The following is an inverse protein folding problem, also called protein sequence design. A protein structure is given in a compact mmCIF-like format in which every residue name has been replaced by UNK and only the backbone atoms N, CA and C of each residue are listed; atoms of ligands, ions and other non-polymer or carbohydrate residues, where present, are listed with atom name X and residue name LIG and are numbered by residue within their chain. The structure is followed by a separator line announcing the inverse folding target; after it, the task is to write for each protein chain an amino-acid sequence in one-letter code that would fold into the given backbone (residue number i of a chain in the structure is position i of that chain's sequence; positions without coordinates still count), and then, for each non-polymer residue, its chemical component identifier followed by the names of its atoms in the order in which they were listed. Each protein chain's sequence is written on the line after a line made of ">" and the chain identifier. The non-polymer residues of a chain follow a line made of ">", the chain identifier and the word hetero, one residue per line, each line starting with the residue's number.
data_IF_675775516618
#
_entry.id   IF_675775516618
#
_cell.length_a   1.000
_cell.length_b   1.000
_cell.length_c   1.000
_cell.angle_alpha   90.00
_cell.angle_beta   90.00
_cell.angle_gamma   90.00
#
_symmetry.space_group_name_H-M   'P 1'
#
loop_
_entity.id
_entity.type
_entity.pdbx_description
1 polymer ?
#
# COMPACT_ATOMS: atom_id res chain seq x y z
N UNK A 1 41.41 -13.42 6.13
CA UNK A 1 40.83 -12.15 6.97
C UNK A 1 39.61 -11.64 6.52
N UNK A 2 38.31 -11.80 6.93
CA UNK A 2 37.22 -11.48 6.44
C UNK A 2 37.27 -9.85 7.50
N UNK A 3 36.41 -9.10 6.71
CA UNK A 3 36.40 -7.91 6.56
C UNK A 3 35.09 -8.14 8.12
N UNK A 4 35.02 -7.85 9.06
CA UNK A 4 34.13 -7.68 10.23
C UNK A 4 33.51 -6.30 9.84
N UNK A 5 32.62 -6.02 8.66
CA UNK A 5 31.96 -4.95 8.36
C UNK A 5 30.98 -4.93 9.90
N UNK A 6 31.39 -4.21 10.60
CA UNK A 6 30.84 -3.63 12.22
C UNK A 6 29.36 -3.94 11.78
N UNK A 7 28.26 -5.15 12.08
CA UNK A 7 27.21 -4.85 11.64
C UNK A 7 26.35 -3.51 12.56
N UNK A 8 26.67 -2.45 11.87
CA UNK A 8 25.94 -1.19 12.35
C UNK A 8 24.38 -1.59 13.06
N UNK A 9 24.26 -1.37 14.32
CA UNK A 9 22.78 -1.38 14.72
C UNK A 9 21.53 -0.73 13.90
N UNK A 10 20.47 -1.83 13.84
CA UNK A 10 19.36 -1.29 12.64
C UNK A 10 19.13 0.11 13.20
N UNK A 11 18.76 1.41 12.13
CA UNK A 11 17.91 2.21 12.79
C UNK A 11 16.60 1.38 12.92
N UNK A 12 15.53 2.58 13.83
CA UNK A 12 14.87 2.71 14.74
C UNK A 12 14.00 2.24 13.38
N UNK A 13 12.56 1.78 13.45
CA UNK A 13 11.72 1.61 12.33
C UNK A 13 11.25 2.98 12.17
N UNK A 14 10.71 3.92 12.66
CA UNK A 14 10.44 5.16 12.14
C UNK A 14 11.41 5.77 11.11
N UNK A 15 12.48 5.53 11.61
CA UNK A 15 13.32 5.96 10.40
C UNK A 15 13.10 5.43 8.94
N UNK A 16 12.90 4.29 8.64
CA UNK A 16 12.28 3.75 7.34
C UNK A 16 10.36 4.16 7.45
N UNK A 17 9.98 5.00 8.37
CA UNK A 17 8.43 4.97 8.31
C UNK A 17 7.98 3.42 8.81
N UNK A 18 8.19 2.84 9.14
CA UNK A 18 7.62 2.01 9.44
C UNK A 18 7.23 1.98 10.78
N UNK A 19 5.83 0.78 11.35
CA UNK A 19 4.96 0.77 12.24
C UNK A 19 4.87 -0.70 12.89
N UNK A 20 5.33 -0.86 14.40
CA UNK A 20 5.45 -1.61 15.13
C UNK A 20 4.14 -2.56 15.42
N UNK A 21 2.52 -1.73 14.68
CA UNK A 21 1.72 -1.86 15.56
C UNK A 21 0.83 -1.92 13.63
N UNK A 22 1.26 -1.42 12.84
CA UNK A 22 0.46 -1.20 11.35
C UNK A 22 1.80 -1.13 10.32
N UNK A 23 2.52 -1.70 10.63
CA UNK A 23 3.92 -1.87 9.33
C UNK A 23 4.09 -0.71 8.72
N UNK A 24 3.62 -1.00 7.74
CA UNK A 24 3.40 0.04 6.12
C UNK A 24 2.37 0.76 6.11
N UNK A 25 1.65 0.23 7.14
CA UNK A 25 0.21 1.10 6.89
C UNK A 25 0.24 2.38 7.97
N UNK A 26 -0.35 3.49 7.03
CA UNK A 26 -0.20 4.69 8.02
C UNK A 26 -1.18 4.74 8.88
N UNK A 27 -0.68 5.07 10.53
CA UNK A 27 -1.80 4.74 11.69
C UNK A 27 -3.13 5.85 11.54
N UNK A 28 -2.32 6.87 11.17
CA UNK A 28 -3.61 8.31 11.33
C UNK A 28 -3.52 8.87 10.10
N UNK A 29 -3.92 8.34 8.89
CA UNK A 29 -4.39 8.95 7.66
C UNK A 29 -5.05 9.90 7.59
N UNK A 30 -4.60 11.00 6.85
CA UNK A 30 -5.16 12.63 6.61
C UNK A 30 -6.59 11.68 6.05
N UNK A 31 -7.76 12.65 6.35
CA UNK A 31 -8.83 12.36 5.22
C UNK A 31 -8.47 13.70 4.47
N UNK A 32 -8.02 14.56 4.02
CA UNK A 32 -7.99 15.48 3.09
C UNK A 32 -6.58 16.49 3.11
N UNK A 33 -6.47 17.07 2.14
CA UNK A 33 -5.11 17.87 1.80
C UNK A 33 -5.50 19.93 2.30
N UNK A 34 -4.35 20.48 2.04
CA UNK A 34 -5.08 21.40 2.32
C UNK A 34 -5.93 22.41 1.57
N UNK A 35 -6.43 23.78 1.44
CA UNK A 35 -7.48 23.98 0.45
C UNK A 35 -6.89 24.12 -0.63
N UNK A 36 -5.19 24.78 -1.10
CA UNK A 36 -4.98 24.46 -2.66
C UNK A 36 -4.75 23.93 -3.41
N UNK A 37 -5.00 22.10 -2.36
CA UNK A 37 -4.90 21.41 -2.99
C UNK A 37 -6.61 20.35 -3.35
N UNK A 38 -7.73 21.29 -3.30
CA UNK A 38 -9.20 21.27 -3.53
C UNK A 38 -9.89 20.11 -4.71
N UNK A 39 -8.89 20.68 -5.78
CA UNK A 39 -9.38 19.71 -6.82
C UNK A 39 -8.86 17.68 -7.16
N UNK A 40 -7.77 17.78 -5.82
CA UNK A 40 -7.45 16.75 -5.80
C UNK A 40 -8.60 16.06 -4.51
N UNK A 41 -9.01 17.12 -4.04
CA UNK A 41 -9.62 16.28 -2.67
C UNK A 41 -11.17 15.98 -3.22
N UNK A 42 -11.67 16.78 -4.30
CA UNK A 42 -12.82 16.55 -4.97
C UNK A 42 -12.81 15.46 -5.42
N UNK A 43 -11.56 15.71 -6.41
CA UNK A 43 -11.37 13.92 -7.38
C UNK A 43 -11.53 12.88 -6.05
N UNK A 44 -10.77 12.70 -5.27
CA UNK A 44 -10.99 11.85 -3.90
C UNK A 44 -12.51 11.33 -3.21
N UNK A 45 -12.76 12.38 -3.49
CA UNK A 45 -14.50 11.97 -2.96
C UNK A 45 -15.52 11.79 -3.64
N UNK A 46 -15.50 12.53 -5.24
CA UNK A 46 -16.05 11.81 -5.79
C UNK A 46 -16.01 10.80 -7.35
N UNK A 47 -14.47 10.04 -6.65
CA UNK A 47 -14.01 9.04 -7.69
C UNK A 47 -14.92 8.50 -7.99
N UNK A 48 -15.51 7.43 -7.17
CA UNK A 48 -16.60 6.15 -7.07
C UNK A 48 -17.64 6.50 -8.24
N UNK A 49 -18.00 7.81 -8.28
CA UNK A 49 -19.09 8.17 -8.65
C UNK A 49 -18.75 8.60 -10.08
N UNK A 50 -17.61 9.63 -10.20
CA UNK A 50 -16.83 9.94 -11.46
C UNK A 50 -16.69 8.51 -12.60
N UNK A 51 -16.35 7.38 -11.57
CA UNK A 51 -16.06 6.55 -12.80
C UNK A 51 -17.18 5.75 -12.80
N UNK A 52 -18.48 5.60 -12.11
CA UNK A 52 -19.62 4.87 -11.75
C UNK A 52 -20.56 5.68 -13.51
N UNK A 53 -20.27 6.82 -13.69
CA UNK A 53 -21.16 7.66 -14.76
C UNK A 53 -20.11 7.73 -15.96
N UNK A 54 -18.88 6.98 -15.94
CA UNK A 54 -17.75 7.32 -17.06
C UNK A 54 -17.46 9.02 -17.22
N UNK A 55 -17.78 9.54 -15.78
CA UNK A 55 -17.10 11.17 -16.33
C UNK A 55 -15.75 11.22 -15.59
N UNK A 56 -14.86 10.17 -15.45
CA UNK A 56 -13.71 11.00 -14.46
C UNK A 56 -12.93 11.39 -15.70
N UNK A 57 -12.21 10.55 -16.49
CA UNK A 57 -11.67 11.89 -17.86
C UNK A 57 -12.35 12.60 -18.12
N UNK A 58 -13.13 12.76 -18.40
CA UNK A 58 -13.48 14.25 -18.34
C UNK A 58 -13.44 15.53 -17.19
N UNK A 59 -13.50 14.84 -15.74
CA UNK A 59 -13.41 15.57 -15.03
C UNK A 59 -11.94 15.79 -14.89
N UNK A 60 -11.06 15.05 -15.21
CA UNK A 60 -9.39 15.20 -15.09
C UNK A 60 -8.95 15.94 -16.05
N UNK A 61 -9.32 15.97 -17.03
CA UNK A 61 -9.30 17.23 -18.11
C UNK A 61 -9.28 18.38 -17.80
N UNK A 62 -10.72 18.87 -17.08
CA UNK A 62 -10.71 20.19 -16.23
C UNK A 62 -9.70 20.53 -15.10
N UNK A 63 -9.25 19.51 -14.32
CA UNK A 63 -8.34 20.01 -13.28
C UNK A 63 -7.19 20.59 -13.83
N UNK A 64 -7.00 22.04 -13.26
CA UNK A 64 -5.43 22.59 -13.28
C UNK A 64 -4.28 21.92 -12.61
N UNK A 65 -3.40 22.16 -13.51
CA UNK A 65 -1.97 21.53 -13.09
C UNK A 65 -1.59 22.29 -11.43
N UNK A 66 -1.72 20.98 -10.94
CA UNK A 66 -1.26 21.98 -9.28
C UNK A 66 0.18 21.45 -8.85
N UNK A 67 1.02 22.50 -8.72
CA UNK A 67 2.67 22.05 -8.15
C UNK A 67 2.14 21.48 -6.95
N UNK A 68 3.26 20.41 -6.54
CA UNK A 68 3.26 19.98 -5.09
C UNK A 68 4.23 20.65 -4.44
N UNK A 69 3.82 21.54 -3.50
CA UNK A 69 4.61 22.10 -2.32
C UNK A 69 5.85 21.34 -1.07
N UNK A 70 6.66 22.24 -1.21
CA UNK A 70 7.15 21.74 0.14
C UNK A 70 6.70 21.57 1.56
N UNK A 71 5.73 22.13 1.49
CA UNK A 71 5.24 22.12 3.32
C UNK A 71 4.24 20.79 3.26
N UNK A 72 4.08 20.54 2.19
CA UNK A 72 3.26 19.22 2.25
C UNK A 72 4.03 18.15 4.00
N UNK A 73 3.38 17.82 4.55
CA UNK A 73 3.64 16.48 5.53
C UNK A 73 3.91 15.62 4.57
N UNK A 74 4.50 14.38 5.50
CA UNK A 74 4.96 12.94 4.98
C UNK A 74 3.26 12.32 4.72
N UNK A 75 2.14 12.32 5.49
CA UNK A 75 1.24 12.09 5.48
C UNK A 75 -0.12 12.45 4.46
N UNK A 76 0.40 13.83 3.91
CA UNK A 76 -0.08 14.15 3.13
C UNK A 76 0.64 14.33 1.79
N UNK A 77 1.50 14.06 1.82
CA UNK A 77 2.43 13.70 0.65
C UNK A 77 1.59 11.81 0.25
N UNK A 78 1.43 10.87 1.31
CA UNK A 78 1.41 9.80 0.98
C UNK A 78 0.03 10.10 0.49
N UNK A 79 -1.19 10.66 0.90
CA UNK A 79 -2.34 10.77 0.61
C UNK A 79 -2.71 11.61 -0.47
N UNK A 80 -1.73 12.62 -1.10
CA UNK A 80 -2.08 12.87 -2.87
C UNK A 80 -1.54 12.06 -3.23
N UNK A 81 -0.55 11.41 -3.64
CA UNK A 81 0.69 10.13 -4.30
C UNK A 81 -0.56 8.99 -4.66
N UNK A 82 -1.63 8.47 -3.58
CA UNK A 82 -2.25 7.57 -3.47
C UNK A 82 -3.65 8.14 -4.33
N UNK A 83 -4.21 9.28 -4.12
CA UNK A 83 -5.39 10.17 -4.78
C UNK A 83 -4.75 9.83 -6.69
N UNK A 84 -3.47 10.66 -6.91
CA UNK A 84 -2.75 10.47 -7.91
C UNK A 84 -2.80 9.44 -9.23
N UNK A 85 -2.54 8.24 -8.36
CA UNK A 85 -2.25 6.73 -8.53
C UNK A 85 -3.34 6.01 -8.69
N UNK A 86 -4.03 6.62 -8.10
CA UNK A 86 -5.72 5.79 -8.32
C UNK A 86 -6.09 6.71 -9.62
N UNK A 87 -6.00 7.92 -9.56
CA UNK A 87 -6.61 8.63 -11.21
C UNK A 87 -6.14 8.00 -12.37
N UNK A 88 -4.58 8.28 -12.28
CA UNK A 88 -3.91 7.94 -13.08
C UNK A 88 -4.14 6.17 -13.76
N UNK A 89 -4.56 5.34 -13.21
CA UNK A 89 -4.65 4.34 -13.05
C UNK A 89 -5.74 4.57 -13.76
N UNK A 90 -6.67 4.78 -13.00
CA UNK A 90 -8.27 4.64 -13.55
C UNK A 90 -8.56 5.51 -15.01
N UNK A 91 -7.99 6.28 -14.79
CA UNK A 91 -7.94 7.23 -16.49
C UNK A 91 -8.07 6.80 -17.11
N UNK A 92 -6.63 5.71 -17.23
CA UNK A 92 -6.06 4.54 -18.41
C UNK A 92 -7.24 3.71 -18.68
N UNK A 93 -7.48 3.05 -17.78
CA UNK A 93 -8.04 2.02 -17.75
C UNK A 93 -9.84 1.67 -17.42
N UNK A 94 -10.17 2.64 -17.13
CA UNK A 94 -11.68 3.11 -16.92
C UNK A 94 -13.03 2.23 -17.70
N UNK A 95 -12.34 2.07 -18.78
CA UNK A 95 -13.41 1.41 -20.17
C UNK A 95 -12.75 0.55 -20.47
N UNK A 96 -11.47 -0.08 -19.90
CA UNK A 96 -10.61 -1.56 -20.44
C UNK A 96 -9.89 -0.91 -21.27
N UNK A 97 -9.68 -2.13 -22.19
CA UNK A 97 -8.48 -1.81 -22.97
C UNK A 97 -8.68 -1.42 -24.29
N UNK A 98 -10.41 -1.55 -24.58
CA UNK A 98 -10.70 -0.99 -25.97
C UNK A 98 -10.39 0.56 -26.35
N UNK A 99 -11.00 1.01 -25.27
CA UNK A 99 -10.88 2.72 -25.73
C UNK A 99 -9.82 2.99 -24.32
N UNK A 100 -8.78 2.88 -24.42
CA UNK A 100 -7.47 3.33 -23.24
C UNK A 100 -6.69 4.42 -24.23
N UNK A 101 -6.58 5.39 -23.57
CA UNK A 101 -5.70 6.59 -24.21
C UNK A 101 -4.22 6.26 -24.99
N UNK A 102 -4.08 6.31 -25.89
CA UNK A 102 -2.90 5.96 -26.63
C UNK A 102 -1.61 6.87 -26.10
N UNK A 103 -1.46 7.25 -25.04
CA UNK A 103 -0.77 7.99 -23.79
C UNK A 103 0.28 7.02 -22.78
N UNK A 104 -0.12 5.66 -22.81
CA UNK A 104 -0.10 4.95 -22.18
C UNK A 104 0.92 3.46 -22.81
N UNK A 105 0.64 3.41 -23.90
CA UNK A 105 0.70 2.03 -24.95
C UNK A 105 2.23 1.87 -25.17
N UNK A 106 2.99 2.59 -25.42
CA UNK A 106 4.20 2.21 -26.27
C UNK A 106 4.93 1.39 -25.11
N UNK A 107 5.29 1.35 -23.76
CA UNK A 107 6.28 0.44 -23.15
C UNK A 107 5.05 -0.96 -22.53
N UNK A 108 4.25 -1.00 -22.70
CA UNK A 108 3.96 -2.43 -22.33
C UNK A 108 3.29 -3.51 -23.20
N UNK A 109 3.17 -2.98 -24.35
CA UNK A 109 3.65 -3.77 -25.59
C UNK A 109 4.82 -4.91 -25.54
N UNK A 110 5.61 -4.69 -24.79
CA UNK A 110 6.74 -5.36 -24.59
C UNK A 110 6.64 -6.77 -23.48
N UNK A 111 5.80 -6.84 -22.54
CA UNK A 111 5.13 -7.89 -21.83
C UNK A 111 4.57 -9.31 -22.46
N UNK A 112 5.22 -10.32 -23.59
CA UNK A 112 4.70 -10.62 -24.02
C UNK A 112 4.41 -12.25 -23.15
N UNK A 113 3.03 -12.53 -22.40
CA UNK A 113 2.55 -13.39 -21.59
C UNK A 113 1.83 -13.19 -19.89
N UNK A 114 1.32 -11.72 -20.11
CA UNK A 114 -0.11 -11.73 -19.21
C UNK A 114 -1.35 -12.21 -20.17
N UNK A 115 -1.72 -12.82 -18.76
CA UNK A 115 -3.29 -13.37 -19.19
C UNK A 115 -4.13 -12.02 -20.11
N UNK A 116 -4.91 -12.70 -20.71
CA UNK A 116 -6.08 -11.81 -21.16
C UNK A 116 -7.49 -11.37 -20.77
N UNK A 117 -7.11 -12.04 -19.39
CA UNK A 117 -8.15 -11.64 -18.24
C UNK A 117 -7.53 -10.99 -17.00
N UNK A 118 -6.82 -10.23 -16.95
CA UNK A 118 -6.95 -9.26 -15.87
C UNK A 118 -8.16 -8.50 -15.64
N UNK A 119 -9.18 -9.04 -14.48
CA UNK A 119 -10.36 -8.52 -14.44
C UNK A 119 -10.08 -7.07 -14.09
N UNK A 120 -11.04 -6.48 -15.02
CA UNK A 120 -10.87 -4.59 -14.84
C UNK A 120 -11.10 -4.43 -13.50
N UNK A 121 -10.36 -3.54 -13.12
CA UNK A 121 -10.15 -2.98 -11.20
C UNK A 121 -10.91 -2.62 -11.18
N UNK A 122 -11.40 -1.52 -11.71
CA UNK A 122 -12.37 -0.47 -11.45
C UNK A 122 -13.69 -0.65 -10.57
N UNK A 123 -14.81 -1.94 -11.18
CA UNK A 123 -16.03 -1.69 -10.55
C UNK A 123 -16.45 -2.62 -9.47
N UNK A 124 -15.40 -3.74 -9.21
CA UNK A 124 -15.86 -5.14 -8.67
C UNK A 124 -15.57 -4.88 -6.82
N UNK A 125 -16.84 -5.08 -6.71
CA UNK A 125 -16.86 -5.05 -5.04
C UNK A 125 -16.18 -6.01 -4.26
N UNK A 126 -15.42 -6.69 -5.50
CA UNK A 126 -14.12 -7.64 -4.25
C UNK A 126 -13.22 -6.60 -3.78
N UNK A 127 -12.91 -5.16 -4.52
CA UNK A 127 -11.71 -4.45 -4.32
C UNK A 127 -11.73 -3.97 -2.84
N UNK A 128 -12.62 -4.04 -2.09
CA UNK A 128 -12.97 -3.70 -0.82
C UNK A 128 -12.44 -5.12 -0.01
N UNK A 129 -12.48 -5.83 -0.23
CA UNK A 129 -11.94 -7.50 0.59
C UNK A 129 -10.09 -7.42 0.25
N UNK A 130 -10.18 -7.10 -1.31
CA UNK A 130 -8.47 -7.08 -1.52
C UNK A 130 -7.97 -6.33 -0.43
N UNK A 131 -8.46 -5.33 -0.61
CA UNK A 131 -7.84 -3.96 0.31
C UNK A 131 -8.00 -4.05 1.84
N UNK A 132 -8.70 -4.64 2.18
CA UNK A 132 -9.21 -4.72 3.43
C UNK A 132 -7.97 -6.14 4.20
N UNK A 133 -8.01 -7.36 2.99
CA UNK A 133 -6.93 -8.48 3.16
C UNK A 133 -5.74 -8.11 3.32
N UNK A 134 -5.46 -7.64 1.82
CA UNK A 134 -4.34 -6.66 2.47
C UNK A 134 -3.48 -5.91 3.36
N UNK A 135 -4.43 -5.18 3.69
CA UNK A 135 -4.74 -3.72 5.06
C UNK A 135 -4.39 -5.15 6.25
N UNK A 136 -5.28 -6.10 6.60
CA UNK A 136 -5.34 -6.87 8.15
C UNK A 136 -3.62 -7.58 7.80
N UNK A 137 -3.65 -8.53 6.81
CA UNK A 137 -2.05 -8.91 6.93
C UNK A 137 -0.96 -7.92 6.70
N UNK A 138 -0.64 -6.78 6.26
CA UNK A 138 0.11 -6.27 6.79
C UNK A 138 0.37 -5.39 8.29
N UNK A 139 -1.04 -5.32 8.96
CA UNK A 139 -1.28 -4.82 10.08
C UNK A 139 -1.30 -6.12 11.21
N UNK A 140 -1.12 -7.66 10.85
CA UNK A 140 -0.79 -8.55 11.70
C UNK A 140 0.32 -9.51 11.62
N UNK A 141 1.08 -8.77 10.50
CA UNK A 141 2.44 -8.74 10.52
C UNK A 141 3.56 -8.28 11.14
N UNK A 142 3.18 -6.74 11.48
CA UNK A 142 3.71 -6.11 11.34
C UNK A 142 4.62 -5.90 12.60
N UNK A 143 4.13 -6.69 13.84
CA UNK A 143 4.89 -7.13 14.99
C UNK A 143 6.40 -7.62 14.86
N UNK A 144 6.60 -8.21 13.40
CA UNK A 144 7.73 -8.70 13.17
C UNK A 144 8.73 -8.11 12.68
N UNK A 145 8.32 -6.87 12.63
CA UNK A 145 9.70 -5.76 12.22
C UNK A 145 10.38 -5.23 13.30
N UNK A 146 9.48 -5.45 14.48
CA UNK A 146 10.95 -5.33 15.70
C UNK A 146 11.43 -6.61 16.27
N UNK A 147 11.09 -7.29 16.12
CA UNK A 147 11.62 -9.10 16.24
C UNK A 147 12.88 -9.10 15.50
N UNK A 148 12.66 -8.72 14.07
CA UNK A 148 13.86 -8.74 13.25
C UNK A 148 14.98 -7.52 13.81
N UNK A 149 14.80 -6.67 13.95
CA UNK A 149 15.55 -5.86 14.94
C UNK A 149 16.40 -5.93 16.24
N UNK A 150 15.41 -7.20 16.75
CA UNK A 150 15.89 -7.48 18.07
C UNK A 150 17.14 -8.95 17.95
N UNK A 151 17.21 -9.23 16.54
CA UNK A 151 17.59 -10.56 16.23
C UNK A 151 18.92 -9.91 15.71
N UNK A 152 18.79 -9.19 14.97
CA UNK A 152 20.21 -7.86 14.49
C UNK A 152 20.84 -8.00 15.78
N UNK A 153 20.58 -6.30 16.10
CA UNK A 153 21.09 -6.26 17.52
C UNK A 153 21.17 -7.44 18.34
N UNK A 154 20.99 -8.65 18.46
CA UNK A 154 21.51 -10.10 19.28
C UNK A 154 22.48 -10.24 17.96
N UNK A 155 23.10 -10.26 16.74
CA UNK A 155 23.92 -10.79 16.16
C UNK A 155 25.71 -10.26 16.94
N UNK A 156 25.66 -8.69 17.69
CA UNK A 156 26.70 -8.26 18.17
C UNK A 156 26.54 -7.34 19.83
N UNK A 157 26.86 -7.82 20.90
CA UNK A 157 27.61 -8.79 20.92
C UNK A 157 26.76 -10.07 20.87
N UNK A 158 26.84 -11.52 20.57
CA UNK A 158 25.82 -12.75 20.05
C UNK A 158 25.33 -13.01 21.29
N UNK A 159 23.99 -13.12 21.18
CA UNK A 159 22.89 -13.56 22.53
C UNK A 159 22.14 -14.49 21.90
N UNK A 160 22.51 -15.90 21.38
CA UNK A 160 21.65 -17.00 21.02
C UNK A 160 20.02 -16.88 21.61
N UNK A 161 19.98 -17.13 23.22
CA UNK A 161 18.96 -16.94 23.67
C UNK A 161 17.49 -15.89 23.22
N UNK A 162 17.98 -14.70 22.64
CA UNK A 162 17.32 -13.55 22.31
C UNK A 162 17.16 -13.99 20.63
N UNK A 163 17.63 -14.31 20.32
CA UNK A 163 17.52 -14.81 18.43
C UNK A 163 16.72 -15.36 18.97
N UNK A 164 16.74 -16.84 19.42
CA UNK A 164 15.64 -17.87 19.85
C UNK A 164 14.17 -17.37 20.07
N UNK A 165 14.52 -17.10 21.16
CA UNK A 165 13.39 -16.11 21.38
C UNK A 165 12.38 -15.45 20.60
N UNK A 166 12.92 -14.27 19.63
CA UNK A 166 12.27 -13.43 18.86
C UNK A 166 12.26 -14.62 17.80
N UNK A 167 12.55 -15.56 17.11
CA UNK A 167 11.79 -16.38 16.48
C UNK A 167 10.81 -17.49 16.26
N UNK A 168 10.86 -17.85 17.75
CA UNK A 168 9.64 -18.17 18.45
C UNK A 168 8.31 -16.82 18.42
N UNK A 169 8.81 -16.19 18.49
CA UNK A 169 7.18 -14.69 18.36
C UNK A 169 7.52 -14.50 17.19
N UNK A 170 8.31 -14.51 16.34
CA UNK A 170 7.66 -14.53 14.64
C UNK A 170 6.66 -15.83 14.32
N UNK A 171 7.03 -16.97 14.63
CA UNK A 171 6.06 -17.93 14.22
C UNK A 171 4.78 -17.94 15.27
N UNK A 172 4.54 -17.18 16.70
CA UNK A 172 3.67 -17.14 17.02
C UNK A 172 2.99 -16.11 15.97
N UNK A 173 3.24 -15.02 15.90
CA UNK A 173 2.26 -13.72 14.58
C UNK A 173 2.33 -14.34 13.58
N UNK A 174 3.06 -15.04 12.59
CA UNK A 174 2.58 -15.69 11.82
C UNK A 174 1.53 -16.74 11.94
N UNK A 175 1.55 -17.59 13.04
CA UNK A 175 0.27 -18.28 13.34
C UNK A 175 -1.33 -17.61 13.75
N UNK A 176 -0.92 -16.09 14.62
CA UNK A 176 -2.14 -15.08 14.73
C UNK A 176 -2.50 -15.24 13.28
N UNK A 177 -1.77 -14.34 12.07
CA UNK A 177 -2.05 -13.91 10.73
C UNK A 177 -2.44 -15.04 10.19
N UNK A 178 -2.52 -16.24 9.98
CA UNK A 178 -3.35 -17.37 9.87
C UNK A 178 -4.57 -17.57 10.35
N UNK A 179 -4.76 -17.19 11.31
CA UNK A 179 -6.05 -17.72 12.45
C UNK A 179 -6.95 -16.23 11.99
N UNK A 180 -6.04 -15.16 12.13
CA UNK A 180 -6.84 -13.70 11.87
C UNK A 180 -7.82 -14.08 10.40
N UNK A 181 -6.86 -14.54 9.03
CA UNK A 181 -7.23 -15.06 7.58
C UNK A 181 -8.29 -16.05 7.97
N UNK A 182 -8.39 -16.60 8.71
CA UNK A 182 -9.48 -17.72 9.04
C UNK A 182 -10.84 -17.31 9.38
N UNK A 183 -10.72 -16.31 10.29
CA UNK A 183 -12.05 -15.78 10.63
C UNK A 183 -12.34 -14.45 9.79
N UNK A 184 -11.18 -14.35 8.88
CA UNK A 184 -12.37 -12.90 7.77
C UNK A 184 -12.93 -14.01 6.91
N UNK A 185 -12.37 -14.77 6.17
CA UNK A 185 -12.85 -15.78 5.10
C UNK A 185 -13.78 -16.68 5.97
N UNK A 186 -13.67 -17.01 7.01
CA UNK A 186 -14.88 -18.04 7.92
C UNK A 186 -16.44 -17.03 8.28
N UNK A 187 -15.98 -15.83 8.07
CA UNK A 187 -16.82 -14.84 7.97
C UNK A 187 -17.86 -14.58 7.19
N UNK A 188 -16.88 -14.84 5.80
CA UNK A 188 -17.33 -14.73 4.58
C UNK A 188 -18.14 -16.43 3.81
N UNK A 189 -18.30 -17.54 4.74
CA UNK A 189 -19.02 -18.21 4.69
C UNK A 189 -20.54 -18.50 4.43
N UNK A 190 -20.87 -17.10 3.81
CA UNK A 190 -22.15 -17.25 3.38
C UNK A 190 -22.18 -16.24 2.16
N UNK A 191 -21.38 -16.92 0.84
CA UNK A 191 -21.51 -16.70 -0.24
C UNK A 191 -22.07 -17.99 -1.12
#
# INVERSE_FOLDING_TARGET
>A
MMMHTELTSMKPLNFYRLSNRTGAVLENPVNGLPPYYDPWNRLARDMGELCRTNQLREFIKTMPVINVQSSLTYEELRFAHKIMTFAASTYVWLTGENDAPDVCFTEFNQFHGIPEVINLPTQHESWKHFIELSGMVEISFAPIFSLFSDIIDAQNPLNEASIVYSLGRIRQVLDKTGNSLRIFFGKSGNL
#
